data_IF_456198637800
#
_entry.id   IF_456198637800
#
_cell.length_a   1.000
_cell.length_b   1.000
_cell.length_c   1.000
_cell.angle_alpha   90.00
_cell.angle_beta   90.00
_cell.angle_gamma   90.00
#
_symmetry.space_group_name_H-M   'P 1'
#
loop_
_entity.id
_entity.type
_entity.pdbx_description
1 polymer ?
#
# COMPACT_ATOMS: atom_id res chain seq x y z
N UNK A 1 26.16 4.13 52.02
CA UNK A 1 26.86 4.59 50.69
C UNK A 1 27.11 3.81 49.92
N UNK A 2 27.96 2.78 49.82
CA UNK A 2 27.81 1.52 48.89
C UNK A 2 26.67 0.95 48.26
N UNK A 3 25.37 0.33 48.98
CA UNK A 3 24.39 0.09 49.15
C UNK A 3 23.26 1.00 47.97
N UNK A 4 23.31 2.31 48.56
CA UNK A 4 22.42 3.37 47.68
C UNK A 4 22.87 3.20 46.06
N UNK A 5 24.48 3.22 45.68
CA UNK A 5 25.17 3.48 44.95
C UNK A 5 25.26 2.14 43.67
N UNK A 6 24.95 0.74 44.64
CA UNK A 6 24.63 -0.18 43.86
C UNK A 6 23.28 -0.30 43.02
N UNK A 7 21.73 -0.12 44.05
CA UNK A 7 20.56 0.49 44.12
C UNK A 7 20.59 1.25 42.45
N UNK A 8 21.78 1.96 42.50
CA UNK A 8 21.68 2.89 41.41
C UNK A 8 22.21 2.59 40.27
N UNK A 9 23.11 1.84 40.22
CA UNK A 9 23.74 0.93 38.87
C UNK A 9 22.42 0.13 38.63
N UNK A 10 21.63 -0.55 39.21
CA UNK A 10 20.94 -1.74 39.09
C UNK A 10 20.07 -0.98 38.53
N UNK A 11 19.61 -0.25 39.15
CA UNK A 11 18.42 0.89 38.36
C UNK A 11 18.79 1.43 37.00
N UNK A 12 20.30 1.82 36.60
CA UNK A 12 20.99 2.33 35.44
C UNK A 12 20.52 1.46 34.26
N UNK A 13 21.07 0.45 34.73
CA UNK A 13 21.28 -0.92 33.97
C UNK A 13 19.41 -1.09 33.26
N UNK A 14 18.92 -1.36 34.04
CA UNK A 14 17.34 -1.72 34.01
C UNK A 14 16.95 -0.70 33.15
N UNK A 15 16.98 0.86 33.21
CA UNK A 15 16.74 2.12 32.47
C UNK A 15 17.34 1.78 30.95
N UNK A 16 18.51 1.27 30.80
CA UNK A 16 19.26 1.39 29.42
C UNK A 16 18.81 0.13 29.13
N UNK A 17 18.59 -1.20 29.31
CA UNK A 17 17.89 -2.38 28.85
C UNK A 17 16.41 -2.07 28.16
N UNK A 18 15.89 -1.46 28.66
CA UNK A 18 14.26 -1.16 28.50
C UNK A 18 14.40 0.41 27.16
N UNK A 19 15.44 0.70 27.53
CA UNK A 19 15.59 1.62 26.12
C UNK A 19 16.12 1.28 25.01
N UNK A 20 16.81 0.24 25.22
CA UNK A 20 17.85 -0.35 24.11
C UNK A 20 16.31 -1.67 23.30
N UNK A 21 15.46 -1.71 24.34
CA UNK A 21 14.42 -2.71 23.65
C UNK A 21 13.14 -1.69 23.06
N UNK A 22 13.24 -0.59 22.99
CA UNK A 22 12.14 0.31 22.22
C UNK A 22 13.05 0.82 21.02
N UNK A 23 14.41 0.21 20.72
CA UNK A 23 14.58 0.01 19.22
C UNK A 23 13.14 -0.96 18.32
N UNK A 24 11.85 0.06 18.33
CA UNK A 24 10.91 -0.04 17.32
C UNK A 24 11.79 -0.31 16.15
N UNK A 25 11.99 -1.63 15.15
CA UNK A 25 12.34 -1.13 13.65
C UNK A 25 11.09 -1.29 13.56
N UNK A 26 10.77 0.07 12.89
CA UNK A 26 9.74 0.60 12.37
C UNK A 26 9.60 0.62 10.53
N UNK A 27 9.62 -0.81 10.57
CA UNK A 27 9.49 -1.64 9.49
C UNK A 27 8.51 -1.26 8.88
N UNK A 28 7.93 -0.35 8.86
CA UNK A 28 7.60 0.57 7.42
C UNK A 28 8.03 0.49 6.20
N UNK A 29 8.08 -0.66 5.80
CA UNK A 29 8.37 -0.32 4.17
C UNK A 29 7.68 1.14 3.87
N UNK A 30 8.27 1.74 3.72
CA UNK A 30 7.61 3.71 3.32
C UNK A 30 7.21 3.00 2.14
N UNK A 31 5.85 3.29 2.30
CA UNK A 31 4.61 3.31 0.93
C UNK A 31 5.27 5.04 0.89
N UNK A 32 5.84 4.35 -0.17
CA UNK A 32 6.09 5.99 -1.22
C UNK A 32 5.29 6.46 -1.89
N UNK A 33 4.28 5.27 -2.45
CA UNK A 33 2.98 5.74 -2.98
C UNK A 33 1.97 6.77 -2.06
N UNK A 34 1.08 7.55 -2.44
CA UNK A 34 0.11 8.25 -1.54
C UNK A 34 -0.67 8.86 -2.67
N UNK A 35 -1.15 9.09 -4.41
CA UNK A 35 -1.50 9.75 -5.18
C UNK A 35 -2.72 10.27 -4.68
N UNK A 36 -3.24 9.28 -4.25
CA UNK A 36 -4.54 9.10 -3.17
C UNK A 36 -5.09 10.79 -3.05
N UNK A 37 -4.24 11.34 -2.22
CA UNK A 37 -4.05 12.73 -1.36
C UNK A 37 -4.17 13.91 -1.75
N UNK A 38 -3.43 13.56 -3.60
CA UNK A 38 -3.26 14.78 -4.48
C UNK A 38 -3.88 14.60 -5.44
N UNK A 39 -4.52 13.61 -6.12
CA UNK A 39 -5.49 13.11 -6.95
C UNK A 39 -7.02 13.35 -6.40
N UNK A 40 -7.92 13.19 -8.08
CA UNK A 40 -9.23 13.61 -7.01
C UNK A 40 -9.86 12.25 -6.94
N UNK A 41 -9.92 11.83 -5.63
CA UNK A 41 -10.64 10.75 -4.96
C UNK A 41 -11.92 10.59 -5.48
N UNK A 42 -13.16 11.52 -5.78
CA UNK A 42 -14.41 11.51 -6.32
C UNK A 42 -14.78 11.01 -7.44
N UNK A 43 -13.80 11.55 -8.40
CA UNK A 43 -13.62 10.91 -10.02
C UNK A 43 -12.14 9.79 -10.18
N UNK A 44 -12.17 8.68 -9.39
CA UNK A 44 -11.55 8.12 -9.81
C UNK A 44 -12.62 6.79 -10.52
N UNK A 45 -11.44 6.26 -12.14
CA UNK A 45 -12.40 4.91 -12.76
C UNK A 45 -10.96 4.53 -12.84
N UNK A 46 -11.76 2.81 -12.90
CA UNK A 46 -11.25 1.52 -13.74
C UNK A 46 -11.69 0.95 -14.63
N UNK A 47 -10.96 0.77 -15.37
CA UNK A 47 -11.31 0.53 -16.88
C UNK A 47 -10.51 -0.51 -16.98
N UNK A 48 -11.46 -2.43 -17.17
CA UNK A 48 -10.18 -3.12 -16.71
C UNK A 48 -9.47 -3.04 -15.71
N UNK A 49 -8.17 -3.03 -16.09
CA UNK A 49 -6.95 -2.75 -15.38
C UNK A 49 -6.16 -1.71 -15.06
N UNK A 50 -6.81 -0.49 -16.15
CA UNK A 50 -6.71 0.77 -16.53
C UNK A 50 -7.10 1.67 -15.12
N UNK A 51 -6.52 2.39 -14.03
CA UNK A 51 -6.86 3.41 -13.48
C UNK A 51 -6.42 4.27 -13.60
N UNK A 52 -7.67 5.40 -14.17
CA UNK A 52 -7.55 7.22 -14.53
C UNK A 52 -8.03 7.50 -13.46
N UNK A 53 -7.41 9.14 -13.26
CA UNK A 53 -8.30 10.24 -12.22
C UNK A 53 -7.64 11.24 -12.74
N UNK A 54 -7.81 12.62 -12.07
CA UNK A 54 -6.94 14.01 -12.10
C UNK A 54 -5.99 14.07 -11.13
N UNK A 55 -5.05 14.17 -11.38
CA UNK A 55 -3.98 14.40 -10.27
C UNK A 55 -3.05 15.97 -10.60
N UNK A 56 -3.31 16.75 -9.24
CA UNK A 56 -2.49 17.79 -9.42
C UNK A 56 -1.25 18.13 -9.43
N UNK A 57 -0.66 19.31 -10.29
CA UNK A 57 0.92 18.90 -10.08
C UNK A 57 1.20 20.32 -8.93
N UNK A 58 2.45 20.54 -9.25
CA UNK A 58 3.16 21.39 -8.20
C UNK A 58 2.83 22.77 -8.05
N UNK A 59 2.06 23.15 -9.48
CA UNK A 59 2.11 24.78 -9.87
C UNK A 59 0.37 24.90 -9.31
N UNK A 60 0.09 23.96 -8.93
CA UNK A 60 -1.39 24.45 -8.22
C UNK A 60 -2.59 24.16 -9.80
N UNK A 61 -2.09 23.36 -10.82
CA UNK A 61 -3.03 23.10 -11.98
C UNK A 61 -3.17 21.82 -12.22
N UNK A 62 -4.60 20.76 -12.48
CA UNK A 62 -4.31 19.03 -12.57
C UNK A 62 -4.59 18.92 -13.65
N UNK A 63 -3.97 17.43 -14.49
CA UNK A 63 -4.59 17.19 -15.84
C UNK A 63 -5.10 15.43 -15.47
N UNK A 64 -5.54 15.38 -16.19
CA UNK A 64 -5.95 14.03 -16.23
C UNK A 64 -4.45 13.15 -16.92
N UNK A 65 -4.42 11.71 -15.95
CA UNK A 65 -3.51 10.81 -16.09
C UNK A 65 -4.05 9.24 -16.14
N UNK A 66 -3.59 8.56 -16.52
CA UNK A 66 -3.59 7.07 -16.13
C UNK A 66 -2.39 5.77 -15.96
N UNK A 67 -2.92 5.10 -15.07
CA UNK A 67 -1.71 3.86 -15.25
C UNK A 67 -2.15 2.39 -15.43
N UNK A 68 -2.19 1.54 -16.30
CA UNK A 68 -1.89 0.26 -16.39
C UNK A 68 -1.53 -0.69 -15.31
N UNK A 69 -2.43 -1.38 -14.16
CA UNK A 69 -2.11 -2.10 -12.86
C UNK A 69 -1.73 -3.45 -13.61
N UNK A 70 -1.83 -3.73 -14.48
CA UNK A 70 -1.35 -5.18 -14.69
C UNK A 70 -0.22 -5.46 -14.96
N UNK A 71 0.40 -3.91 -15.17
CA UNK A 71 2.35 -4.28 -15.51
C UNK A 71 3.05 -4.25 -14.13
N UNK A 72 2.05 -4.01 -12.94
CA UNK A 72 2.65 -3.85 -11.40
C UNK A 72 2.37 -4.94 -10.87
N UNK A 73 0.99 -5.75 -10.95
CA UNK A 73 -0.11 -6.19 -9.86
C UNK A 73 -0.12 -7.35 -10.40
N UNK A 74 -0.17 -8.78 -10.06
CA UNK A 74 -0.45 -10.19 -10.21
C UNK A 74 -0.86 -10.82 -9.21
N UNK A 75 -1.33 -11.62 -9.70
CA UNK A 75 -2.24 -12.86 -8.82
C UNK A 75 -1.20 -13.87 -8.12
N UNK A 76 -0.63 -14.13 -7.02
CA UNK A 76 -0.03 -15.11 -6.19
C UNK A 76 -1.10 -15.79 -5.25
N UNK A 77 -0.79 -16.75 -5.51
CA UNK A 77 -1.91 -17.97 -5.31
C UNK A 77 -3.34 -17.54 -4.58
N UNK A 78 -3.94 -16.86 -5.35
CA UNK A 78 -5.59 -16.25 -5.01
C UNK A 78 -5.32 -15.05 -4.26
N UNK A 79 -4.37 -14.34 -4.70
CA UNK A 79 -3.94 -12.65 -3.63
C UNK A 79 -3.49 -12.30 -4.75
N UNK A 80 -3.80 -10.84 -4.81
CA UNK A 80 -3.25 -9.41 -5.63
C UNK A 80 -1.85 -9.34 -4.73
N UNK A 81 -0.63 -8.95 -5.26
CA UNK A 81 0.46 -8.65 -5.26
C UNK A 81 1.28 -7.79 -5.97
N UNK A 82 1.93 -6.63 -5.40
CA UNK A 82 2.78 -5.78 -6.38
C UNK A 82 4.08 -6.52 -6.25
N UNK A 83 5.05 -5.95 -7.48
CA UNK A 83 5.90 -6.74 -8.00
C UNK A 83 5.72 -7.70 -9.68
N UNK A 84 4.76 -8.06 -9.72
CA UNK A 84 4.13 -9.38 -10.42
C UNK A 84 3.44 -8.55 -11.63
N UNK A 85 2.87 -8.98 -12.26
CA UNK A 85 2.31 -8.50 -13.46
C UNK A 85 0.66 -9.77 -14.18
N UNK A 86 -0.31 -9.38 -14.96
CA UNK A 86 -0.80 -9.45 -15.37
C UNK A 86 -2.16 -10.19 -14.78
N UNK A 87 -2.96 -9.93 -13.42
CA UNK A 87 -3.27 -10.04 -12.46
C UNK A 87 -4.84 -10.05 -13.32
N UNK A 88 -5.06 -9.33 -14.15
CA UNK A 88 -6.86 -9.51 -14.47
C UNK A 88 -6.91 -10.98 -15.35
N UNK A 89 -5.53 -11.76 -15.83
CA UNK A 89 -5.88 -12.95 -16.54
C UNK A 89 -6.07 -13.96 -15.76
N UNK A 90 -6.44 -13.74 -14.19
CA UNK A 90 -6.61 -14.85 -13.65
C UNK A 90 -7.61 -14.49 -11.99
N UNK A 91 -8.18 -13.15 -12.64
CA UNK A 91 -8.49 -12.07 -11.30
C UNK A 91 -9.86 -11.96 -12.55
N UNK A 92 -11.14 -11.30 -11.21
CA UNK A 92 -12.34 -10.84 -11.80
C UNK A 92 -12.95 -10.18 -11.22
N UNK A 93 -14.32 -9.70 -11.21
CA UNK A 93 -14.73 -8.68 -10.81
C UNK A 93 -14.15 -7.98 -9.88
N UNK A 94 -13.04 -7.60 -10.51
CA UNK A 94 -12.34 -6.15 -10.64
C UNK A 94 -13.18 -5.10 -10.01
N UNK A 95 -12.68 -3.96 -8.97
CA UNK A 95 -13.53 -2.52 -8.77
C UNK A 95 -12.51 -2.19 -7.92
N UNK A 96 -12.81 -0.95 -7.12
CA UNK A 96 -12.50 0.04 -6.42
C UNK A 96 -13.27 0.12 -5.42
N UNK A 97 -12.99 -0.35 -3.69
CA UNK A 97 -13.03 0.35 -2.54
C UNK A 97 -12.75 0.89 -1.79
N UNK A 98 -13.10 1.93 -0.37
CA UNK A 98 -12.59 2.55 0.62
C UNK A 98 -12.44 1.73 1.55
N UNK A 99 -11.95 1.42 2.34
CA UNK A 99 -11.75 1.07 3.70
C UNK A 99 -12.36 2.00 4.70
N UNK A 100 -13.47 1.36 5.37
CA UNK A 100 -14.20 2.14 5.81
C UNK A 100 -13.26 2.42 7.40
N UNK A 101 -12.64 2.10 8.20
CA UNK A 101 -11.70 2.74 8.87
C UNK A 101 -11.07 3.50 8.83
N UNK A 102 -10.23 3.59 7.35
CA UNK A 102 -8.61 4.08 7.59
C UNK A 102 -8.99 4.87 6.02
N UNK A 103 -9.73 5.10 5.20
CA UNK A 103 -10.63 5.18 4.06
C UNK A 103 -8.91 5.24 3.16
N UNK A 104 -8.51 4.08 2.91
CA UNK A 104 -7.38 3.38 1.78
C UNK A 104 -8.25 3.56 0.72
N UNK A 105 -7.48 3.70 -0.23
CA UNK A 105 -8.00 3.28 -1.65
C UNK A 105 -7.60 1.61 -1.69
N UNK A 106 -8.72 0.80 -2.11
CA UNK A 106 -7.89 -0.51 -2.34
C UNK A 106 -8.61 -1.20 -3.71
N UNK A 107 -7.70 -1.89 -4.66
CA UNK A 107 -7.71 -2.93 -5.71
C UNK A 107 -8.80 -3.92 -5.20
N UNK A 108 -9.78 -4.35 -5.17
CA UNK A 108 -10.68 -5.66 -4.95
C UNK A 108 -10.75 -6.40 -6.19
N UNK A 109 -10.67 -7.46 -5.94
CA UNK A 109 -10.43 -8.63 -7.79
C UNK A 109 -11.66 -10.17 -6.52
N UNK A 110 -12.11 -10.90 -7.23
CA UNK A 110 -11.85 -12.67 -7.35
C UNK A 110 -10.46 -12.80 -7.95
N UNK A 111 -10.07 -13.44 -6.94
CA UNK A 111 -8.33 -14.33 -7.82
C UNK A 111 -8.27 -15.64 -7.82
N UNK A 112 -7.93 -16.77 -8.59
CA UNK A 112 -7.65 -17.81 -8.53
C UNK A 112 -6.23 -18.43 -7.94
N UNK A 113 -6.40 -19.55 -7.32
CA UNK A 113 -5.63 -20.01 -6.80
C UNK A 113 -4.44 -20.96 -7.46
N UNK A 114 -3.47 -21.09 -7.38
CA UNK A 114 -1.81 -21.81 -8.13
C UNK A 114 -2.95 -23.17 -8.43
N UNK A 115 -3.13 -23.75 -7.84
CA UNK A 115 -3.74 -25.35 -8.64
C UNK A 115 -4.50 -24.97 -9.65
N UNK A 116 -5.26 -23.57 -9.59
CA UNK A 116 -6.02 -23.43 -10.60
C UNK A 116 -7.50 -23.67 -10.57
N UNK A 117 -8.29 -24.23 -12.00
CA UNK A 117 -9.99 -24.19 -11.30
C UNK A 117 -10.48 -23.55 -11.84
N UNK A 118 -11.72 -23.51 -11.36
CA UNK A 118 -12.90 -22.87 -11.34
C UNK A 118 -13.42 -21.82 -9.62
N UNK A 119 -12.30 -21.38 -8.95
CA UNK A 119 -12.68 -21.56 -7.50
C UNK A 119 -11.45 -19.71 -7.81
N UNK A 120 -12.47 -18.97 -7.07
CA UNK A 120 -11.81 -17.67 -6.93
C UNK A 120 -11.70 -17.11 -5.26
N UNK A 121 -11.11 -16.30 -5.08
CA UNK A 121 -11.17 -15.89 -3.59
C UNK A 121 -10.99 -14.65 -3.61
N UNK A 122 -11.58 -14.11 -2.84
CA UNK A 122 -11.51 -12.31 -2.52
C UNK A 122 -9.50 -12.03 -2.14
N UNK A 123 -9.43 -11.14 -2.87
CA UNK A 123 -7.97 -10.32 -2.42
C UNK A 123 -8.55 -8.66 -2.78
N UNK A 124 -7.54 -8.33 -1.44
CA UNK A 124 -7.59 -6.29 -1.95
C UNK A 124 -6.57 -6.06 -1.34
N UNK A 125 -5.68 -5.00 -2.21
CA UNK A 125 -4.61 -4.67 -2.33
C UNK A 125 -4.46 -3.09 -2.33
N UNK A 126 -3.80 -2.67 -1.02
CA UNK A 126 -3.62 -1.22 -1.15
C UNK A 126 -3.04 -0.43 -2.70
N UNK A 127 -3.68 0.54 -2.79
CA UNK A 127 -3.29 1.34 -4.28
C UNK A 127 -2.05 2.04 -3.95
N UNK A 128 -2.33 2.92 -2.75
CA UNK A 128 -1.41 3.93 -2.28
C UNK A 128 -0.26 3.08 -1.86
N UNK A 129 -0.04 2.56 -1.37
CA UNK A 129 1.26 1.80 -1.57
C UNK A 129 2.30 1.88 -2.23
N UNK A 130 2.14 1.91 -3.90
CA UNK A 130 3.19 1.96 -4.29
C UNK A 130 2.72 2.84 -5.52
N UNK A 131 1.52 3.31 -5.90
CA UNK A 131 0.82 4.83 -6.73
C UNK A 131 1.43 5.96 -6.44
N UNK A 132 2.28 6.58 -7.40
CA UNK A 132 2.55 8.01 -6.43
C UNK A 132 1.69 8.98 -7.55
N UNK A 133 1.54 10.02 -7.08
CA UNK A 133 1.45 11.37 -8.06
C UNK A 133 2.84 11.91 -8.36
N UNK A 134 3.61 11.83 -9.54
CA UNK A 134 4.84 12.55 -9.79
C UNK A 134 4.29 13.91 -10.76
N UNK A 135 4.31 14.85 -10.46
CA UNK A 135 3.52 16.24 -11.37
C UNK A 135 2.79 16.09 -12.24
N UNK A 136 1.74 15.39 -11.33
CA UNK A 136 0.40 15.10 -12.37
C UNK A 136 0.10 13.78 -13.09
N UNK A 137 1.13 13.21 -12.75
CA UNK A 137 1.08 12.05 -13.39
C UNK A 137 1.05 11.11 -12.41
N UNK A 138 0.74 9.69 -12.46
CA UNK A 138 0.26 8.51 -12.02
C UNK A 138 1.47 7.26 -12.58
N UNK A 139 2.74 7.18 -11.13
CA UNK A 139 3.89 6.50 -11.70
C UNK A 139 3.68 5.10 -10.41
N UNK A 140 4.16 3.95 -10.52
CA UNK A 140 4.71 2.99 -10.02
C UNK A 140 6.08 3.40 -8.91
N UNK A 141 6.10 2.89 -7.63
CA UNK A 141 7.26 4.04 -7.15
C UNK A 141 7.23 2.86 -5.94
#
# INVERSE_FOLDING_TARGET
MKKVWLLLRVAMVFLFAFVMSLNFVVDKAMATGQFSLSCDKDNIELDGSTLSTKCQKSNGDSQQTSIDLNRYIGNHDGKLSWGDKDFSKTCKNTGLAQLLNTRQLILVAECQPADGGNTYYPSELELDAHIVNAEGTLKYE
#
